data_IF_538320499700
#
_entry.id   IF_538320499700
#
_cell.length_a   1.000
_cell.length_b   1.000
_cell.length_c   1.000
_cell.angle_alpha   90.00
_cell.angle_beta   90.00
_cell.angle_gamma   90.00
#
_symmetry.space_group_name_H-M   'P 1'
#
loop_
_entity.id
_entity.type
_entity.pdbx_description
1 polymer ?
#
# COMPACT_ATOMS: atom_id res chain seq x y z
N UNK A 1 3.51 14.72 18.68
CA UNK A 1 2.28 13.90 17.76
C UNK A 1 2.52 13.79 16.61
N UNK A 2 2.48 12.83 15.87
CA UNK A 2 3.39 12.74 14.63
C UNK A 2 1.88 13.14 13.55
N UNK A 3 1.88 13.46 12.14
CA UNK A 3 1.00 13.94 11.46
C UNK A 3 0.06 12.54 10.75
N UNK A 4 -0.42 11.72 11.13
CA UNK A 4 -1.01 10.60 10.92
C UNK A 4 -1.71 10.48 9.49
N UNK A 5 -1.76 9.87 8.86
CA UNK A 5 -2.74 9.86 7.52
C UNK A 5 -4.31 9.53 7.42
N UNK A 6 -4.77 9.58 6.46
CA UNK A 6 -6.26 9.73 6.82
C UNK A 6 -7.16 8.69 7.97
N UNK A 7 -6.21 7.97 9.01
CA UNK A 7 -6.91 6.72 10.07
C UNK A 7 -7.20 7.60 11.11
N UNK A 8 -8.14 6.89 12.06
CA UNK A 8 -8.13 7.24 13.33
C UNK A 8 -7.08 7.15 14.49
N UNK A 9 -5.81 6.38 13.88
CA UNK A 9 -4.89 6.06 14.79
C UNK A 9 -4.38 7.17 15.21
N UNK A 10 -3.49 7.57 16.32
CA UNK A 10 -3.18 8.83 16.98
C UNK A 10 -1.28 7.88 16.96
N UNK A 11 -0.40 9.02 16.87
CA UNK A 11 0.85 7.91 16.69
C UNK A 11 1.66 9.53 17.40
N UNK A 12 2.78 8.95 17.91
CA UNK A 12 3.84 9.47 19.05
C UNK A 12 4.90 9.01 19.16
N UNK A 13 6.20 9.78 18.46
CA UNK A 13 7.49 9.79 18.99
C UNK A 13 8.00 9.86 20.22
N UNK A 14 8.43 8.95 21.42
CA UNK A 14 8.99 8.99 22.17
C UNK A 14 10.23 8.98 22.51
N UNK A 15 10.94 9.52 23.71
CA UNK A 15 12.26 9.47 24.03
C UNK A 15 12.53 8.15 24.64
N UNK A 16 13.50 7.11 24.51
CA UNK A 16 14.02 6.53 25.37
C UNK A 16 15.28 6.74 26.24
N UNK A 17 14.90 6.89 27.72
CA UNK A 17 15.85 6.44 28.57
C UNK A 17 16.48 5.12 28.50
N UNK A 18 16.09 4.45 28.35
CA UNK A 18 17.00 2.82 28.08
C UNK A 18 16.80 1.92 27.14
N UNK A 19 17.30 1.15 26.11
CA UNK A 19 16.65 0.46 25.47
C UNK A 19 15.05 -0.71 25.63
N UNK A 20 14.68 -0.32 25.00
CA UNK A 20 13.53 -1.33 25.18
C UNK A 20 13.70 -2.89 25.45
N UNK A 21 13.20 -3.72 26.29
CA UNK A 21 13.55 -5.17 25.98
C UNK A 21 12.78 -5.87 25.33
N UNK A 22 12.58 -6.27 24.25
CA UNK A 22 11.60 -7.19 23.51
C UNK A 22 10.47 -8.07 24.40
N UNK A 23 9.76 -8.36 24.56
CA UNK A 23 9.00 -9.01 25.42
C UNK A 23 9.22 -9.04 26.71
N UNK A 24 8.33 -8.71 27.81
CA UNK A 24 8.23 -8.99 29.06
C UNK A 24 8.15 -10.37 29.68
N UNK A 25 9.65 -10.90 29.29
CA UNK A 25 9.48 -12.33 30.25
C UNK A 25 11.15 -12.60 30.30
N UNK A 26 11.21 -12.07 31.89
CA UNK A 26 12.76 -12.37 31.95
C UNK A 26 13.24 -14.13 31.55
N UNK A 27 14.08 -14.05 30.78
CA UNK A 27 15.41 -15.05 30.88
C UNK A 27 16.08 -14.71 30.38
N UNK A 28 17.36 -14.86 31.03
CA UNK A 28 18.76 -14.30 29.99
C UNK A 28 19.10 -15.44 29.58
N UNK A 29 20.30 -14.60 28.33
CA UNK A 29 21.12 -15.25 27.05
C UNK A 29 20.59 -15.05 26.04
N UNK A 30 20.46 -14.01 25.50
CA UNK A 30 20.94 -13.39 24.32
C UNK A 30 22.43 -12.85 24.01
N UNK A 31 23.18 -12.86 23.26
CA UNK A 31 23.98 -12.48 23.07
C UNK A 31 24.06 -11.30 21.62
N UNK A 32 24.54 -10.05 22.36
CA UNK A 32 24.46 -8.79 21.99
C UNK A 32 25.11 -8.29 20.87
N UNK A 33 24.89 -8.54 19.57
CA UNK A 33 25.36 -7.72 18.88
C UNK A 33 25.26 -6.30 18.97
N UNK A 34 26.11 -5.73 19.14
CA UNK A 34 26.32 -3.85 19.20
C UNK A 34 25.85 -3.16 18.66
N UNK A 35 24.33 -3.23 18.84
CA UNK A 35 24.27 -2.42 17.77
C UNK A 35 23.79 -0.88 19.44
N UNK A 36 23.94 0.45 18.97
CA UNK A 36 23.50 1.33 19.71
C UNK A 36 22.06 1.46 20.18
N UNK A 37 21.42 1.42 21.30
CA UNK A 37 20.08 0.95 21.20
C UNK A 37 19.28 2.32 21.06
N UNK A 38 17.97 2.13 20.18
CA UNK A 38 17.24 3.12 19.71
C UNK A 38 16.75 4.40 20.88
N UNK A 39 17.43 5.59 20.28
CA UNK A 39 16.86 6.31 20.97
C UNK A 39 15.42 7.23 21.31
N UNK A 40 14.76 6.48 20.33
CA UNK A 40 13.33 6.90 20.08
C UNK A 40 12.46 5.83 19.90
N UNK A 41 11.00 5.85 20.14
CA UNK A 41 10.18 4.80 19.71
C UNK A 41 9.06 5.83 19.03
N UNK A 42 8.19 4.41 18.82
CA UNK A 42 6.59 5.01 18.10
C UNK A 42 5.76 4.44 18.90
N UNK A 43 4.79 5.49 19.88
CA UNK A 43 3.99 5.00 20.54
C UNK A 43 2.28 5.53 19.66
N UNK A 44 2.01 4.11 19.62
CA UNK A 44 -0.02 4.18 18.89
C UNK A 44 -0.90 3.70 19.41
N UNK A 45 -2.17 4.43 19.52
CA UNK A 45 -3.07 4.54 19.69
C UNK A 45 -3.93 4.01 18.23
N UNK A 46 -4.29 2.60 18.76
CA UNK A 46 -5.35 2.06 17.53
C UNK A 46 -5.81 3.06 17.48
N UNK A 47 -7.29 3.10 18.44
CA UNK A 47 -8.41 3.93 18.07
C UNK A 47 -9.26 2.62 18.53
N UNK A 48 -10.66 3.05 18.13
CA UNK A 48 -12.03 2.11 18.32
C UNK A 48 -12.06 1.27 17.89
N UNK A 49 -11.29 1.22 16.46
CA UNK A 49 -11.86 0.26 14.93
C UNK A 49 -10.90 -0.73 15.24
N UNK A 50 -10.99 -1.99 15.27
CA UNK A 50 -10.53 -3.22 15.02
C UNK A 50 -10.29 -3.40 13.22
N UNK A 51 -11.31 -3.25 12.39
CA UNK A 51 -11.30 -3.54 11.38
C UNK A 51 -11.55 -2.36 10.08
N UNK A 52 -10.89 -1.74 9.28
CA UNK A 52 -11.46 -0.78 8.11
C UNK A 52 -12.54 -0.92 8.19
N UNK A 53 -13.57 0.08 7.35
CA UNK A 53 -14.48 0.56 6.98
C UNK A 53 -14.97 -0.46 6.12
N UNK A 54 -14.16 -0.30 4.56
CA UNK A 54 -14.46 -1.68 4.24
C UNK A 54 -14.98 -2.97 4.36
N UNK A 55 -14.27 -3.50 4.85
CA UNK A 55 -14.27 -5.15 5.70
C UNK A 55 -15.57 -5.26 6.54
N UNK A 56 -15.83 -3.74 7.09
CA UNK A 56 -17.15 -4.02 8.01
C UNK A 56 -18.40 -3.41 6.70
N UNK A 57 -18.10 -2.28 5.88
CA UNK A 57 -19.37 -2.59 4.92
C UNK A 57 -19.51 -3.40 3.38
N UNK A 58 -18.49 -4.06 3.77
CA UNK A 58 -18.80 -5.93 3.18
C UNK A 58 -18.80 -6.73 3.41
N UNK A 59 -18.73 -6.63 4.73
CA UNK A 59 -19.15 -8.17 5.43
C UNK A 59 -17.91 -9.42 4.91
N UNK A 60 -16.56 -8.66 4.53
CA UNK A 60 -15.61 -9.70 4.75
C UNK A 60 -14.87 -10.69 5.11
N UNK A 61 -15.42 -10.07 6.56
CA UNK A 61 -14.86 -11.28 7.52
C UNK A 61 -15.88 -11.78 8.23
N UNK A 62 -16.04 -13.01 9.09
CA UNK A 62 -17.20 -13.46 9.22
C UNK A 62 -17.04 -13.09 11.40
N UNK A 63 -15.91 -13.08 12.02
CA UNK A 63 -15.84 -12.18 13.20
C UNK A 63 -15.00 -11.76 13.48
N UNK A 64 -14.83 -10.43 14.51
CA UNK A 64 -13.72 -10.02 14.47
C UNK A 64 -12.40 -10.84 14.96
N UNK A 65 -11.00 -10.18 14.69
CA UNK A 65 -10.56 -10.78 15.03
C UNK A 65 -9.67 -10.91 16.40
N UNK A 66 -9.33 -12.00 16.93
CA UNK A 66 -8.70 -11.74 18.54
C UNK A 66 -8.14 -11.39 18.97
N UNK A 67 -6.89 -10.32 18.26
CA UNK A 67 -6.08 -9.49 18.39
C UNK A 67 -5.90 -8.52 17.11
N UNK A 68 -5.53 -6.91 17.62
CA UNK A 68 -5.46 -6.35 16.63
C UNK A 68 -4.72 -6.44 14.95
N UNK A 69 -5.38 -6.16 13.82
CA UNK A 69 -4.41 -7.13 12.49
C UNK A 69 -3.28 -6.03 12.63
N UNK A 70 -2.96 -5.13 13.23
CA UNK A 70 -1.22 -4.83 13.46
C UNK A 70 -0.98 -5.77 13.95
N UNK A 71 -0.76 -6.17 15.04
CA UNK A 71 -0.16 -6.87 15.76
C UNK A 71 -0.05 -8.37 14.79
N UNK A 72 -1.05 -8.30 14.61
CA UNK A 72 -1.44 -9.98 13.85
C UNK A 72 -0.98 -10.45 12.62
N UNK A 73 -1.15 -8.98 12.02
CA UNK A 73 -0.19 -8.88 10.43
C UNK A 73 1.51 -8.81 10.76
N UNK A 74 1.64 -8.17 11.47
CA UNK A 74 3.20 -7.31 11.70
C UNK A 74 4.05 -8.99 12.15
N UNK A 75 3.31 -9.84 13.18
CA UNK A 75 4.06 -11.17 13.67
C UNK A 75 4.33 -12.40 12.23
N UNK A 76 3.12 -11.57 11.29
CA UNK A 76 3.22 -12.75 10.24
C UNK A 76 4.59 -12.17 9.12
N UNK A 77 4.42 -11.00 9.01
CA UNK A 77 5.20 -10.60 7.97
C UNK A 77 6.80 -10.76 8.53
N UNK A 78 7.20 -10.28 9.92
CA UNK A 78 7.90 -10.24 10.39
C UNK A 78 8.70 -12.08 10.64
N UNK A 79 7.69 -13.35 10.59
CA UNK A 79 8.22 -14.77 10.65
C UNK A 79 8.55 -14.92 9.37
N UNK A 80 8.26 -14.27 8.51
CA UNK A 80 8.77 -14.46 6.73
C UNK A 80 10.19 -13.46 6.38
N UNK A 81 10.46 -12.65 7.42
CA UNK A 81 11.97 -11.71 7.34
C UNK A 81 11.34 -10.50 6.46
N UNK A 82 10.10 -10.19 6.48
CA UNK A 82 9.99 -8.73 6.08
C UNK A 82 10.27 -7.75 7.02
N UNK A 83 10.92 -6.46 6.55
CA UNK A 83 11.58 -5.71 7.53
C UNK A 83 10.37 -4.75 7.85
N UNK A 84 9.58 -5.29 8.80
CA UNK A 84 8.76 -4.48 9.42
C UNK A 84 9.24 -3.76 11.22
N UNK A 85 8.42 -2.97 11.53
CA UNK A 85 9.24 -2.70 12.89
C UNK A 85 8.84 -3.55 13.76
N UNK A 86 9.71 -3.79 15.19
CA UNK A 86 9.67 -5.04 15.87
C UNK A 86 8.59 -3.75 17.08
N UNK A 87 7.77 -4.41 17.62
CA UNK A 87 6.43 -4.70 18.62
C UNK A 87 7.28 -4.78 19.92
N UNK A 88 7.32 -3.37 20.88
CA UNK A 88 8.58 -3.64 21.83
C UNK A 88 7.50 -3.65 23.17
N UNK A 89 6.40 -3.22 23.17
CA UNK A 89 4.93 -3.74 24.38
C UNK A 89 3.29 -3.45 23.25
N UNK A 90 2.95 -4.49 23.60
CA UNK A 90 1.11 -4.44 23.51
C UNK A 90 0.92 -4.48 24.80
N UNK A 91 -0.21 -3.15 24.81
CA UNK A 91 -1.21 -3.16 25.56
C UNK A 91 -2.87 -3.22 24.97
N UNK A 92 -3.20 -4.49 24.94
CA UNK A 92 -4.50 -4.91 24.43
C UNK A 92 -5.60 -4.30 25.42
N UNK A 93 -5.50 -3.66 26.90
CA UNK A 93 -6.42 -3.37 27.61
C UNK A 93 -6.67 -2.10 27.25
N UNK A 94 -5.68 -0.72 27.04
CA UNK A 94 -5.92 0.54 26.64
C UNK A 94 -5.56 0.79 25.30
N UNK A 95 -5.71 -0.34 23.87
CA UNK A 95 -4.83 -0.70 22.83
C UNK A 95 -4.08 0.47 22.46
N UNK A 96 -2.49 0.16 23.06
CA UNK A 96 -1.86 1.18 23.05
C UNK A 96 -0.52 0.27 22.85
N UNK A 97 0.54 0.41 21.44
CA UNK A 97 1.36 -0.28 21.12
C UNK A 97 2.63 0.88 21.36
N UNK A 98 3.89 0.23 21.84
CA UNK A 98 5.03 0.77 21.34
C UNK A 98 5.45 -0.24 20.44
N UNK A 99 6.10 0.37 19.48
CA UNK A 99 7.01 -0.13 18.25
C UNK A 99 8.30 0.63 17.86
N UNK A 100 9.52 0.08 16.92
CA UNK A 100 10.11 0.02 16.23
C UNK A 100 10.08 1.76 15.93
N UNK A 101 10.75 2.60 16.32
CA UNK A 101 10.86 3.96 15.34
C UNK A 101 11.74 3.82 14.01
N UNK A 102 11.36 3.65 12.44
CA UNK A 102 11.94 3.35 11.70
C UNK A 102 12.48 4.70 11.08
N UNK A 103 12.31 5.51 11.51
CA UNK A 103 13.22 6.85 11.41
C UNK A 103 12.33 7.96 10.73
N UNK A 104 13.01 8.75 9.59
CA UNK A 104 12.23 9.72 9.33
C UNK A 104 11.84 10.18 7.95
N UNK A 105 12.99 9.52 6.76
CA UNK A 105 13.22 9.83 5.92
C UNK A 105 12.07 8.25 5.08
N UNK A 106 11.41 8.55 4.34
CA UNK A 106 10.56 7.82 3.53
C UNK A 106 11.07 8.12 1.95
N UNK A 107 10.55 6.25 1.68
CA UNK A 107 11.43 6.08 -0.03
C UNK A 107 11.53 7.00 -0.73
N UNK A 108 10.21 7.68 -0.98
CA UNK A 108 9.75 8.93 -1.80
C UNK A 108 10.69 10.27 -1.59
N UNK A 109 10.99 10.29 -0.51
CA UNK A 109 11.84 11.74 0.15
C UNK A 109 13.62 11.49 -0.18
N UNK A 110 13.43 10.29 -0.09
CA UNK A 110 14.95 9.61 0.08
C UNK A 110 15.26 9.74 -1.64
N UNK A 111 14.22 9.43 -2.98
CA UNK A 111 14.64 9.50 -3.83
C UNK A 111 14.12 10.53 -4.00
N UNK A 112 13.65 11.92 -3.35
CA UNK A 112 14.09 12.92 -3.99
C UNK A 112 14.88 14.14 -3.52
N UNK A 113 15.52 13.61 -2.71
CA UNK A 113 16.98 14.21 -1.86
C UNK A 113 18.13 13.66 -2.31
N UNK A 114 18.19 12.72 -3.42
CA UNK A 114 19.48 12.26 -4.12
C UNK A 114 19.72 11.58 -3.12
N UNK A 115 19.50 10.93 -1.98
CA UNK A 115 20.22 10.07 -1.25
C UNK A 115 20.47 8.91 -1.70
N UNK A 116 20.21 8.16 -2.89
CA UNK A 116 20.16 6.89 -3.85
C UNK A 116 19.76 7.25 -5.01
N UNK A 117 20.17 6.99 -6.49
CA UNK A 117 19.20 6.84 -7.34
C UNK A 117 17.75 6.22 -7.13
N UNK A 118 16.84 6.76 -7.62
CA UNK A 118 15.30 6.46 -7.49
C UNK A 118 15.40 4.95 -7.68
N UNK A 119 15.80 4.46 -9.05
CA UNK A 119 15.42 3.42 -9.65
C UNK A 119 16.55 2.10 -8.65
N UNK A 120 17.88 2.58 -7.82
CA UNK A 120 18.24 1.81 -6.88
C UNK A 120 17.28 1.56 -5.70
N UNK A 121 16.56 2.74 -5.33
CA UNK A 121 15.98 2.58 -3.76
C UNK A 121 14.56 1.98 -4.10
N UNK A 122 14.09 2.15 -5.33
CA UNK A 122 12.68 1.12 -6.09
C UNK A 122 13.27 -0.62 -6.28
N UNK A 123 14.25 -0.36 -7.14
CA UNK A 123 14.23 -1.89 -6.65
C UNK A 123 14.52 -2.64 -5.44
N UNK A 124 15.89 -1.97 -4.08
CA UNK A 124 15.93 -2.72 -3.07
C UNK A 124 14.07 -2.42 -2.48
N UNK A 125 12.89 -1.51 -2.36
CA UNK A 125 11.77 -1.94 -2.09
C UNK A 125 10.93 -3.17 -3.05
N UNK A 126 11.19 -3.26 -3.97
CA UNK A 126 10.78 -4.31 -4.88
C UNK A 126 11.14 -5.80 -4.63
N UNK A 127 12.43 -5.65 -4.21
CA UNK A 127 12.77 -7.27 -3.29
C UNK A 127 11.71 -7.53 -2.55
N UNK A 128 12.13 -6.69 -0.94
CA UNK A 128 11.06 -6.29 -0.22
C UNK A 128 9.37 -7.05 -0.49
N UNK A 129 8.80 -6.30 -1.76
CA UNK A 129 7.73 -6.85 -2.21
C UNK A 129 7.60 -8.28 -2.50
N UNK A 130 8.74 -8.53 -2.92
CA UNK A 130 8.98 -10.05 -4.28
C UNK A 130 8.90 -10.66 -2.71
N UNK A 131 9.32 -10.80 -1.41
CA UNK A 131 9.65 -11.33 -0.18
C UNK A 131 8.23 -11.56 0.08
N UNK A 132 7.12 -10.58 0.11
CA UNK A 132 5.91 -10.74 0.39
C UNK A 132 4.85 -11.04 0.08
N UNK A 133 4.87 -11.02 -1.86
CA UNK A 133 4.26 -12.05 -2.17
C UNK A 133 4.50 -13.14 -2.66
N UNK A 134 6.18 -13.56 -2.76
CA UNK A 134 6.20 -14.93 -2.90
C UNK A 134 6.36 -15.62 -1.43
N UNK A 135 7.35 -15.67 -0.21
CA UNK A 135 7.18 -16.03 0.95
C UNK A 135 5.93 -16.25 1.59
N UNK A 136 5.18 -14.67 2.07
CA UNK A 136 4.37 -14.80 2.21
C UNK A 136 3.08 -14.87 1.96
N UNK A 137 2.61 -15.15 0.48
CA UNK A 137 1.82 -16.21 -0.06
C UNK A 137 1.67 -17.37 -0.03
N UNK A 138 3.10 -18.13 -0.23
CA UNK A 138 3.02 -19.74 0.30
C UNK A 138 2.84 -19.84 1.54
N UNK A 139 3.42 -19.23 2.76
CA UNK A 139 3.73 -19.54 4.32
C UNK A 139 2.25 -18.68 4.36
N UNK A 140 1.36 -17.97 4.10
CA UNK A 140 0.00 -18.01 4.59
C UNK A 140 -0.78 -18.63 4.86
N UNK A 141 -1.39 -18.83 6.37
CA UNK A 141 -2.30 -19.33 6.90
C UNK A 141 -3.49 -18.87 7.51
N UNK A 142 -4.21 -19.25 7.73
CA UNK A 142 -5.64 -19.18 8.42
C UNK A 142 -5.44 -17.92 9.88
N UNK A 143 -4.07 -18.34 10.85
CA UNK A 143 -3.75 -17.70 11.64
C UNK A 143 -3.77 -16.02 11.53
N UNK A 144 -3.13 -15.77 10.02
CA UNK A 144 -2.88 -14.42 9.71
C UNK A 144 -4.62 -13.62 9.20
N UNK A 145 -4.88 -12.54 9.48
CA UNK A 145 -5.96 -12.04 9.59
C UNK A 145 -5.87 -12.08 7.46
N UNK A 146 -4.77 -11.36 7.07
CA UNK A 146 -4.90 -11.20 5.63
C UNK A 146 -5.17 -12.27 4.95
N UNK A 147 -5.49 -13.12 5.35
CA UNK A 147 -5.97 -14.81 4.49
C UNK A 147 -7.41 -14.38 4.60
N UNK A 148 -8.32 -14.16 5.54
CA UNK A 148 -9.52 -14.44 5.67
C UNK A 148 -10.26 -12.77 4.37
N UNK A 149 -9.74 -12.12 3.69
CA UNK A 149 -9.99 -10.60 3.54
C UNK A 149 -8.95 -10.82 1.67
N UNK A 150 -10.00 -10.70 0.56
CA UNK A 150 -10.11 -11.02 -0.80
C UNK A 150 -9.77 -9.45 -1.01
N UNK A 151 -9.10 -9.01 -1.96
CA UNK A 151 -9.30 -7.69 -2.58
C UNK A 151 -10.56 -8.54 -3.99
N UNK A 152 -11.44 -9.06 -3.59
CA UNK A 152 -12.51 -9.27 -4.86
C UNK A 152 -13.18 -8.24 -5.79
N UNK A 153 -13.86 -8.32 -6.78
CA UNK A 153 -14.65 -7.90 -7.81
C UNK A 153 -15.40 -6.85 -6.84
N UNK A 154 -16.09 -7.03 -5.84
CA UNK A 154 -16.94 -6.33 -4.51
C UNK A 154 -15.82 -5.32 -4.16
N UNK A 155 -14.76 -5.74 -3.82
CA UNK A 155 -13.62 -4.43 -3.09
C UNK A 155 -13.38 -3.72 -4.41
N UNK A 156 -13.07 -4.37 -5.19
CA UNK A 156 -12.63 -3.14 -6.62
C UNK A 156 -13.76 -2.21 -7.00
N UNK A 157 -14.62 -2.60 -6.93
CA UNK A 157 -15.63 -1.85 -6.72
C UNK A 157 -16.59 -0.85 -6.19
N UNK A 158 -16.29 -1.34 -5.20
CA UNK A 158 -16.53 -0.30 -3.91
C UNK A 158 -15.90 0.53 -3.61
N UNK A 159 -14.05 0.59 -3.99
CA UNK A 159 -13.16 1.48 -4.15
C UNK A 159 -13.21 2.71 -4.79
N UNK A 160 -14.02 2.47 -6.18
CA UNK A 160 -14.59 3.31 -7.11
C UNK A 160 -15.58 4.13 -6.51
N UNK A 161 -16.50 3.84 -5.95
CA UNK A 161 -17.61 4.41 -5.62
C UNK A 161 -17.37 5.96 -5.66
N UNK A 162 -16.68 6.18 -4.85
CA UNK A 162 -16.41 8.13 -4.80
C UNK A 162 -15.92 8.20 -5.84
N UNK A 163 -15.63 7.84 -6.62
CA UNK A 163 -15.41 8.29 -8.66
C UNK A 163 -16.28 8.24 -9.11
N UNK A 164 -17.81 7.47 -8.76
CA UNK A 164 -18.67 7.62 -9.41
C UNK A 164 -19.52 8.61 -9.02
N UNK A 165 -19.83 8.64 -7.56
CA UNK A 165 -20.64 9.30 -7.45
C UNK A 165 -20.66 11.22 -6.86
N UNK A 166 -18.88 11.29 -7.51
CA UNK A 166 -18.78 12.50 -7.30
C UNK A 166 -17.31 13.27 -8.18
N UNK A 167 -16.44 12.03 -7.96
CA UNK A 167 -15.16 11.99 -8.73
C UNK A 167 -15.31 12.64 -10.43
N UNK A 168 -16.18 11.43 -11.17
CA UNK A 168 -16.14 12.07 -12.67
C UNK A 168 -16.91 13.38 -13.05
N UNK A 169 -18.39 13.54 -12.20
CA UNK A 169 -18.82 14.94 -12.67
C UNK A 169 -17.92 16.13 -11.87
N UNK A 170 -16.89 15.82 -10.72
CA UNK A 170 -16.24 17.06 -10.67
C UNK A 170 -15.01 17.58 -11.87
N UNK A 171 -14.29 16.14 -12.15
CA UNK A 171 -13.07 16.41 -13.16
C UNK A 171 -13.66 16.62 -14.56
N UNK A 172 -15.26 16.35 -15.12
CA UNK A 172 -15.63 16.37 -16.21
C UNK A 172 -17.19 16.78 -16.29
N UNK A 173 -17.10 18.32 -16.04
CA UNK A 173 -18.53 18.46 -15.69
C UNK A 173 -19.22 18.57 -17.63
N UNK A 174 -20.68 17.80 -17.38
CA UNK A 174 -21.37 17.92 -18.58
C UNK A 174 -20.73 16.64 -18.76
N UNK A 175 -20.51 15.50 -18.94
CA UNK A 175 -19.83 14.39 -19.51
C UNK A 175 -20.91 13.68 -19.25
N UNK A 176 -21.75 12.76 -20.05
CA UNK A 176 -22.66 11.58 -19.64
C UNK A 176 -22.09 10.44 -18.99
N UNK A 177 -22.58 10.35 -17.92
CA UNK A 177 -22.08 9.66 -17.18
C UNK A 177 -22.91 8.12 -17.38
N UNK A 178 -24.18 8.07 -17.95
CA UNK A 178 -25.17 7.06 -18.02
C UNK A 178 -24.47 5.77 -17.99
N UNK A 179 -22.93 5.21 -18.84
CA UNK A 179 -22.83 4.34 -19.12
C UNK A 179 -21.13 3.81 -18.17
N UNK A 180 -20.79 4.80 -17.33
CA UNK A 180 -20.42 4.91 -16.56
C UNK A 180 -19.89 3.11 -15.48
N UNK A 181 -20.85 3.65 -14.68
CA UNK A 181 -22.06 2.60 -13.49
C UNK A 181 -20.94 0.45 -14.16
N UNK A 182 -21.56 0.27 -15.98
CA UNK A 182 -20.87 -1.11 -15.97
C UNK A 182 -19.75 -1.09 -16.32
N UNK A 183 -19.17 0.15 -16.84
CA UNK A 183 -17.70 0.21 -17.40
C UNK A 183 -16.79 0.00 -16.16
N UNK A 184 -17.11 0.64 -14.66
CA UNK A 184 -16.45 0.41 -13.43
C UNK A 184 -16.84 -1.13 -12.89
N UNK A 185 -17.90 -1.73 -13.41
CA UNK A 185 -18.14 -3.06 -13.01
C UNK A 185 -17.58 -3.81 -14.32
N UNK A 186 -17.24 -3.51 -15.24
CA UNK A 186 -16.50 -4.66 -16.05
C UNK A 186 -15.17 -4.28 -15.80
N UNK A 187 -14.30 -3.11 -15.26
CA UNK A 187 -13.32 -3.16 -14.86
C UNK A 187 -12.64 -4.33 -13.67
N UNK A 188 -14.33 -3.86 -12.68
CA UNK A 188 -13.78 -4.16 -11.40
C UNK A 188 -13.99 -6.15 -11.48
N UNK A 189 -14.52 -6.49 -12.57
CA UNK A 189 -14.99 -7.75 -12.41
C UNK A 189 -13.77 -8.69 -13.17
N UNK A 190 -12.99 -7.92 -14.11
CA UNK A 190 -11.95 -8.42 -14.76
C UNK A 190 -10.49 -8.31 -13.72
N UNK A 191 -10.04 -7.24 -12.52
CA UNK A 191 -9.42 -7.48 -11.66
C UNK A 191 -9.71 -8.54 -10.64
N UNK A 192 -10.97 -8.91 -10.51
CA UNK A 192 -11.85 -9.76 -9.66
C UNK A 192 -11.20 -11.34 -9.95
N UNK A 193 -11.20 -11.29 -11.41
CA UNK A 193 -10.57 -12.75 -11.79
C UNK A 193 -8.73 -12.81 -12.06
N UNK A 194 -8.07 -11.97 -11.34
CA UNK A 194 -7.09 -12.15 -11.68
C UNK A 194 -6.18 -12.99 -10.33
N UNK A 195 -5.07 -13.91 -10.73
CA UNK A 195 -4.56 -14.66 -9.53
C UNK A 195 -3.99 -13.81 -8.35
N UNK A 196 -4.40 -14.23 -7.00
CA UNK A 196 -3.81 -13.17 -6.06
C UNK A 196 -2.34 -13.78 -4.75
N UNK A 197 -1.79 -12.84 -4.64
CA UNK A 197 -1.03 -12.99 -3.88
C UNK A 197 -1.13 -12.11 -2.22
N UNK A 198 -0.15 -12.55 -1.61
CA UNK A 198 -0.46 -11.32 0.22
C UNK A 198 0.55 -10.40 -0.63
N UNK A 199 -0.70 -9.30 -0.16
CA UNK A 199 -0.48 -7.44 -1.03
C UNK A 199 -0.61 -6.95 0.66
N UNK A 200 0.47 -6.09 0.39
CA UNK A 200 0.52 -5.13 1.41
C UNK A 200 -0.71 -3.88 1.61
N UNK A 201 -1.25 -3.80 -0.18
CA UNK A 201 -2.38 -2.88 -0.26
C UNK A 201 -2.16 -1.60 -0.42
N UNK A 202 -1.03 -1.12 0.49
CA UNK A 202 -1.17 0.90 0.69
C UNK A 202 0.94 1.08 0.52
N UNK A 203 1.31 -0.22 -0.45
CA UNK A 203 2.93 -0.26 -0.92
C UNK A 203 3.28 0.85 -1.50
N UNK A 204 3.36 2.08 -1.04
CA UNK A 204 3.77 3.21 -1.44
C UNK A 204 4.93 4.18 -1.30
N UNK A 205 6.24 4.79 -1.86
CA UNK A 205 6.80 5.65 -1.41
C UNK A 205 7.12 5.92 -0.01
N UNK A 206 6.06 6.57 0.40
CA UNK A 206 5.48 7.19 2.16
C UNK A 206 5.37 6.50 2.93
N UNK A 207 5.11 5.41 2.91
CA UNK A 207 4.98 3.96 3.72
C UNK A 207 6.12 2.61 4.04
N UNK A 208 7.17 3.36 3.11
CA UNK A 208 8.49 2.57 2.60
C UNK A 208 9.73 3.81 3.25
N UNK A 209 10.24 3.32 4.46
CA UNK A 209 11.47 4.38 5.04
C UNK A 209 12.79 3.95 5.12
N UNK A 210 13.86 4.46 4.65
CA UNK A 210 15.35 4.55 4.40
C UNK A 210 16.03 4.08 5.63
N UNK A 211 16.80 3.28 5.46
CA UNK A 211 17.42 3.06 6.71
C UNK A 211 19.07 3.09 6.04
N UNK A 212 20.03 3.93 6.83
CA UNK A 212 21.73 3.50 6.76
C UNK A 212 21.87 2.84 7.66
N UNK A 213 22.60 1.50 7.67
CA UNK A 213 23.56 1.48 7.85
C UNK A 213 25.27 0.77 7.88
N UNK A 214 25.85 0.25 8.47
CA UNK A 214 27.07 -0.16 8.28
C UNK A 214 27.09 -1.00 6.71
N UNK A 215 26.14 -2.33 6.87
CA UNK A 215 25.71 -2.45 5.28
C UNK A 215 25.11 -2.04 4.05
N UNK A 216 24.57 -0.87 4.19
CA UNK A 216 24.15 -0.03 3.59
C UNK A 216 22.65 0.56 3.71
N UNK A 217 21.91 0.70 2.30
CA UNK A 217 20.60 1.36 2.27
C UNK A 217 19.52 -0.02 2.52
N UNK A 218 18.28 0.21 3.84
CA UNK A 218 17.48 -0.87 4.28
C UNK A 218 16.19 -0.37 3.82
N UNK A 219 15.16 -1.22 3.20
CA UNK A 219 13.89 -0.45 3.09
C UNK A 219 13.43 -1.15 4.43
N UNK A 220 12.11 0.01 5.25
CA UNK A 220 11.55 -0.56 6.88
C UNK A 220 9.97 -0.25 5.70
N UNK A 221 9.12 -1.23 6.20
CA UNK A 221 7.91 -1.59 5.80
C UNK A 221 6.98 -0.86 6.52
N UNK A 222 5.89 -0.03 6.66
CA UNK A 222 4.86 0.44 7.89
C UNK A 222 3.52 0.47 6.86
N UNK A 223 2.71 0.39 7.67
CA UNK A 223 0.79 0.75 7.42
C UNK A 223 0.34 -0.54 6.70
N UNK A 224 0.91 -1.68 7.21
CA UNK A 224 0.79 -3.67 6.91
C UNK A 224 -0.50 -3.76 7.00
N UNK A 225 -1.10 -3.36 8.33
CA UNK A 225 -2.24 -3.67 8.98
C UNK A 225 -3.25 -4.11 8.44
N UNK A 226 -3.78 -3.62 6.87
CA UNK A 226 -4.50 -3.63 5.96
C UNK A 226 -4.13 -4.65 4.71
N UNK A 227 -3.37 -5.59 4.78
CA UNK A 227 -3.06 -6.69 4.16
C UNK A 227 -4.22 -7.50 3.89
N UNK A 228 -3.91 -8.10 2.65
CA UNK A 228 -5.14 -8.68 2.61
C UNK A 228 -4.86 -9.71 0.73
N UNK A 229 -5.51 -10.61 0.02
CA UNK A 229 -5.10 -11.10 -0.88
C UNK A 229 -5.42 -10.32 -2.14
N UNK A 230 -4.90 -9.65 -2.62
CA UNK A 230 -4.42 -9.07 -4.13
C UNK A 230 -4.39 -9.51 -5.19
N UNK A 231 -4.52 -8.67 -6.80
CA UNK A 231 -3.49 -9.11 -7.59
C UNK A 231 -1.93 -8.63 -7.59
N UNK A 232 -1.23 -9.27 -7.62
CA UNK A 232 0.35 -8.82 -7.50
C UNK A 232 0.68 -7.37 -7.98
N UNK A 233 0.35 -7.22 -9.64
CA UNK A 233 0.17 -5.97 -9.76
C UNK A 233 -0.56 -4.51 -8.94
N UNK A 234 -1.22 -5.07 -8.24
CA UNK A 234 -1.96 -3.91 -7.35
C UNK A 234 -1.07 -3.28 -6.39
N UNK A 235 -0.02 -4.06 -5.93
CA UNK A 235 1.27 -3.03 -5.05
C UNK A 235 1.41 -2.52 -5.91
N UNK A 236 2.44 -2.87 -7.38
CA UNK A 236 3.56 -2.16 -8.13
C UNK A 236 2.39 -1.21 -9.09
N UNK A 237 0.90 -1.26 -8.85
CA UNK A 237 0.40 0.07 -9.40
C UNK A 237 0.73 1.29 -8.22
N UNK A 238 0.29 1.16 -7.08
CA UNK A 238 0.21 1.41 -5.68
C UNK A 238 1.95 2.46 -5.55
N UNK A 239 2.77 1.39 -5.53
CA UNK A 239 3.89 1.75 -5.41
C UNK A 239 4.73 2.71 -6.44
N UNK A 240 4.24 2.74 -7.54
CA UNK A 240 4.73 3.12 -9.29
C UNK A 240 3.81 4.41 -9.67
N UNK A 241 3.15 4.59 -9.41
CA UNK A 241 1.81 5.50 -9.45
C UNK A 241 0.90 6.73 -8.75
N UNK A 242 1.30 5.95 -7.39
CA UNK A 242 0.50 6.86 -6.50
C UNK A 242 1.04 8.11 -5.95
N UNK A 243 0.28 9.21 -5.79
CA UNK A 243 0.41 10.42 -5.58
C UNK A 243 1.59 11.28 -6.38
N UNK A 244 2.42 11.90 -6.19
CA UNK A 244 3.40 12.24 -6.93
C UNK A 244 5.00 11.44 -7.53
N UNK A 245 4.50 10.17 -7.04
CA UNK A 245 5.56 9.46 -7.28
C UNK A 245 6.53 9.59 -8.91
N UNK A 246 5.20 9.84 -9.81
CA UNK A 246 6.07 11.39 -11.16
C UNK A 246 7.26 11.63 -11.23
N UNK A 247 7.11 12.67 -9.96
CA UNK A 247 8.16 13.01 -9.85
C UNK A 247 10.22 12.41 -9.40
N UNK A 248 9.82 11.48 -9.16
CA UNK A 248 11.23 10.16 -9.16
C UNK A 248 10.93 9.05 -9.99
N UNK A 249 9.91 8.56 -10.79
CA UNK A 249 10.01 7.64 -11.32
C UNK A 249 8.74 7.91 -12.51
N UNK A 250 9.84 8.02 -13.78
CA UNK A 250 8.85 8.14 -15.06
C UNK A 250 8.96 6.76 -15.83
N UNK A 251 8.42 7.26 -17.16
CA UNK A 251 7.40 5.85 -17.92
C UNK A 251 8.80 4.85 -17.64
N UNK A 252 9.90 5.45 -18.61
CA UNK A 252 11.15 4.24 -19.05
C UNK A 252 11.55 3.52 -17.19
N UNK A 253 11.69 4.40 -16.48
CA UNK A 253 11.44 3.62 -15.19
C UNK A 253 11.02 2.42 -14.40
N UNK A 254 9.81 3.10 -14.62
CA UNK A 254 8.66 2.37 -14.54
C UNK A 254 8.58 0.80 -14.91
N UNK A 255 8.69 1.01 -16.71
CA UNK A 255 8.79 -0.28 -17.63
C UNK A 255 10.07 -1.20 -16.78
N UNK A 256 11.19 -0.44 -16.74
CA UNK A 256 12.63 -1.29 -16.27
C UNK A 256 11.97 -1.91 -14.73
N UNK A 257 11.50 -1.32 -13.65
CA UNK A 257 11.15 -2.26 -12.57
C UNK A 257 10.19 -3.26 -13.18
N UNK A 258 9.18 -3.14 -13.85
CA UNK A 258 8.14 -4.07 -13.96
C UNK A 258 9.03 -5.40 -14.46
N UNK A 259 10.01 -5.33 -15.31
CA UNK A 259 10.66 -6.25 -16.11
C UNK A 259 11.44 -6.77 -14.75
N UNK A 260 12.02 -6.28 -13.73
CA UNK A 260 12.80 -6.30 -13.14
C UNK A 260 11.95 -7.27 -11.94
N UNK A 261 10.80 -7.01 -11.27
CA UNK A 261 9.63 -7.80 -10.92
C UNK A 261 9.60 -9.15 -11.42
N UNK A 262 9.37 -8.99 -12.51
CA UNK A 262 8.55 -9.88 -13.20
C UNK A 262 10.27 -11.01 -13.44
N UNK A 263 11.58 -10.45 -13.97
CA UNK A 263 12.07 -11.46 -13.84
C UNK A 263 12.66 -12.26 -11.97
N UNK A 264 12.25 -11.47 -10.86
CA UNK A 264 11.87 -11.24 -9.63
C UNK A 264 11.56 -12.52 -9.24
N UNK A 265 9.93 -12.97 -9.44
CA UNK A 265 9.36 -14.23 -9.35
C UNK A 265 10.35 -14.85 -9.85
N UNK A 266 10.57 -15.37 -10.85
CA UNK A 266 11.52 -16.74 -11.32
C UNK A 266 12.56 -16.89 -10.78
N UNK A 267 13.21 -15.79 -10.50
CA UNK A 267 14.45 -15.67 -9.13
C UNK A 267 14.11 -16.76 -7.70
N UNK A 268 12.63 -16.79 -7.65
CA UNK A 268 12.75 -16.74 -6.38
C UNK A 268 11.77 -18.68 -6.51
N UNK A 269 11.61 -18.64 -7.71
CA UNK A 269 10.78 -19.95 -7.86
C UNK A 269 9.64 -19.49 -7.72
N UNK A 270 8.96 -19.02 -8.17
CA UNK A 270 7.38 -18.54 -8.15
C UNK A 270 6.95 -18.24 -9.47
N UNK A 271 5.73 -18.96 -9.46
CA UNK A 271 5.05 -19.24 -10.82
C UNK A 271 5.30 -17.53 -11.73
N UNK A 272 5.79 -17.82 -12.68
CA UNK A 272 6.39 -16.39 -13.96
C UNK A 272 4.60 -16.00 -14.25
N UNK A 273 3.93 -15.43 -14.42
CA UNK A 273 2.69 -15.03 -15.85
C UNK A 273 3.24 -14.84 -16.94
N UNK A 274 2.63 -15.34 -17.67
CA UNK A 274 2.85 -14.68 -19.26
C UNK A 274 2.89 -13.02 -18.80
N UNK A 275 4.07 -12.35 -19.67
CA UNK A 275 4.55 -11.07 -19.79
C UNK A 275 3.63 -9.98 -19.80
N UNK A 276 3.16 -10.22 -20.90
CA UNK A 276 1.87 -9.22 -21.42
C UNK A 276 0.66 -9.01 -20.53
N UNK A 277 0.05 -10.68 -20.13
CA UNK A 277 -1.25 -10.73 -19.35
C UNK A 277 -0.88 -9.65 -18.02
N UNK A 278 0.54 -9.85 -17.48
CA UNK A 278 0.95 -9.59 -16.44
C UNK A 278 0.96 -7.96 -16.30
N UNK A 279 1.46 -7.25 -17.70
CA UNK A 279 1.45 -6.30 -17.81
C UNK A 279 -0.09 -5.08 -18.16
N UNK A 280 -0.97 -5.80 -18.68
CA UNK A 280 -2.21 -5.82 -18.71
C UNK A 280 -3.20 -5.74 -17.65
N UNK A 281 -2.80 -6.43 -16.58
CA UNK A 281 -2.97 -6.41 -15.26
C UNK A 281 -2.96 -5.14 -14.60
N UNK A 282 -1.13 -4.80 -14.92
CA UNK A 282 -0.81 -4.11 -13.91
C UNK A 282 -1.81 -2.65 -14.83
N UNK A 283 -1.58 -2.94 -16.19
CA UNK A 283 -2.67 -1.20 -16.73
C UNK A 283 -4.00 -0.98 -15.99
N UNK A 284 -4.54 -1.88 -15.72
CA UNK A 284 -5.81 -2.36 -15.33
C UNK A 284 -5.77 -1.52 -13.75
N UNK A 285 -4.85 -2.61 -13.03
CA UNK A 285 -4.57 -2.00 -11.79
C UNK A 285 -4.47 -0.40 -11.17
N UNK A 286 -3.48 0.08 -12.35
CA UNK A 286 -3.19 1.50 -12.48
C UNK A 286 -4.39 2.31 -12.32
N UNK A 287 -5.46 1.91 -13.94
CA UNK A 287 -6.60 2.52 -13.93
C UNK A 287 -7.26 2.92 -12.61
N UNK A 288 -7.77 1.53 -12.09
CA UNK A 288 -8.40 1.09 -11.24
C UNK A 288 -7.97 2.26 -9.72
N UNK A 289 -6.54 2.41 -9.57
CA UNK A 289 -6.39 3.02 -8.36
C UNK A 289 -6.19 4.57 -8.60
N UNK A 290 -6.01 4.93 -10.06
CA UNK A 290 -6.42 5.91 -10.74
C UNK A 290 -8.13 6.50 -10.21
N UNK A 291 -8.58 5.86 -10.18
CA UNK A 291 -9.91 6.30 -10.21
C UNK A 291 -10.17 6.66 -8.79
N UNK A 292 -10.06 5.40 -8.05
CA UNK A 292 -10.24 5.35 -6.71
C UNK A 292 -9.29 6.63 -5.77
N UNK A 293 -8.33 6.87 -6.56
CA UNK A 293 -7.62 8.01 -5.91
C UNK A 293 -8.07 9.21 -6.42
N UNK A 294 -8.70 9.56 -7.42
CA UNK A 294 -9.36 10.85 -8.06
C UNK A 294 -10.79 11.09 -7.30
N UNK A 295 -11.52 10.13 -6.94
CA UNK A 295 -12.54 9.86 -6.04
C UNK A 295 -12.13 10.67 -4.67
N UNK A 296 -10.97 9.62 -4.07
CA UNK A 296 -10.90 9.64 -2.66
C UNK A 296 -10.39 11.32 -2.25
N UNK A 297 -9.83 11.73 -3.09
CA UNK A 297 -9.52 13.12 -2.93
C UNK A 297 -10.22 13.98 -3.10
N UNK A 298 -11.17 14.44 -3.89
CA UNK A 298 -12.40 15.08 -4.33
C UNK A 298 -12.91 15.08 -2.74
N UNK A 299 -13.73 13.93 -2.55
CA UNK A 299 -14.53 13.60 -1.53
C UNK A 299 -13.39 14.20 0.00
N UNK A 300 -12.46 13.72 0.04
CA UNK A 300 -12.01 13.93 1.21
C UNK A 300 -11.77 16.01 1.56
N UNK A 301 -11.54 16.55 0.05
CA UNK A 301 -11.32 18.06 0.03
C UNK A 301 -13.10 18.86 0.31
N UNK A 302 -13.78 18.06 0.02
CA UNK A 302 -15.26 18.15 0.18
C UNK A 302 -15.47 18.14 1.25
N UNK A 303 -14.86 16.76 2.34
CA UNK A 303 -15.31 16.59 3.56
C UNK A 303 -14.54 17.69 4.84
N UNK A 304 -13.82 18.28 4.21
CA UNK A 304 -13.07 19.36 5.07
C UNK A 304 -11.64 18.68 5.80
N UNK A 305 -10.60 17.93 4.40
CA UNK A 305 -9.30 17.36 4.90
C UNK A 305 -8.86 18.07 4.00
N UNK A 306 -8.02 18.96 3.54
CA UNK A 306 -7.71 19.89 2.70
C UNK A 306 -6.24 19.41 1.99
N UNK A 307 -5.64 19.79 0.41
CA UNK A 307 -4.50 19.56 0.19
C UNK A 307 -4.11 18.39 -0.47
N UNK A 308 -5.51 17.66 -0.64
CA UNK A 308 -5.33 16.41 -1.44
C UNK A 308 -5.52 16.43 -2.84
N UNK A 309 -6.10 17.83 -3.77
CA UNK A 309 -5.98 17.89 -5.24
C UNK A 309 -4.98 18.11 -5.67
N UNK A 310 -3.99 18.70 -4.90
CA UNK A 310 -2.59 18.85 -5.45
C UNK A 310 -2.21 17.76 -6.24
N UNK A 311 -2.76 16.23 -5.86
CA UNK A 311 -2.20 15.54 -6.85
C UNK A 311 -2.96 14.63 -7.51
N UNK A 312 -4.33 15.32 -7.84
CA UNK A 312 -5.19 15.04 -8.46
C UNK A 312 -4.73 15.41 -10.44
N UNK A 313 -3.66 16.19 -11.14
CA UNK A 313 -3.24 16.15 -12.03
C UNK A 313 -2.33 15.04 -12.48
N UNK A 314 -1.66 14.50 -11.91
CA UNK A 314 -0.92 13.42 -11.82
C UNK A 314 -1.67 12.28 -11.55
N UNK A 315 -2.59 11.78 -10.95
CA UNK A 315 -3.29 10.67 -10.74
C UNK A 315 -4.25 10.63 -12.47
N UNK A 316 -5.12 12.23 -12.54
CA UNK A 316 -5.84 12.06 -13.92
C UNK A 316 -4.84 11.78 -15.22
N UNK A 317 -3.76 11.91 -14.93
CA UNK A 317 -2.44 12.09 -16.48
C UNK A 317 -2.59 10.53 -16.11
N UNK A 318 -2.33 9.31 -14.88
CA UNK A 318 -2.26 8.17 -15.08
C UNK A 318 -3.44 7.39 -15.64
N UNK A 319 -4.79 8.21 -15.50
CA UNK A 319 -5.74 7.40 -15.70
C UNK A 319 -6.17 7.85 -17.53
N UNK A 320 -5.84 8.63 -18.43
CA UNK A 320 -5.08 9.06 -19.28
C UNK A 320 -4.38 8.34 -20.12
N UNK A 321 -3.29 7.49 -19.87
CA UNK A 321 -2.36 7.23 -19.77
C UNK A 321 -2.62 5.83 -20.18
N UNK A 322 -3.26 4.72 -19.04
CA UNK A 322 -4.01 3.79 -19.03
C UNK A 322 -4.79 3.59 -20.60
N UNK A 323 -5.41 4.64 -20.61
CA UNK A 323 -7.00 4.58 -21.22
C UNK A 323 -6.85 4.85 -22.89
N UNK A 324 -5.43 5.96 -23.21
CA UNK A 324 -4.83 5.61 -24.49
C UNK A 324 -4.28 4.59 -24.90
N UNK A 325 -4.31 3.62 -23.69
CA UNK A 325 -3.57 2.14 -24.49
C UNK A 325 -5.21 0.97 -24.76
N UNK A 326 -6.15 1.40 -24.67
CA UNK A 326 -7.01 0.50 -24.58
C UNK A 326 -8.02 1.34 -25.73
N UNK A 327 -9.10 0.39 -26.49
CA UNK A 327 -10.31 0.80 -26.43
C UNK A 327 -11.28 0.18 -26.23
N UNK A 328 -11.36 -0.42 -24.86
CA UNK A 328 -12.42 -0.38 -24.05
C UNK A 328 -12.82 0.87 -23.46
N UNK A 329 -14.24 0.63 -22.79
CA UNK A 329 -14.27 2.06 -21.44
C UNK A 329 -14.28 3.28 -22.22
N UNK A 330 -14.58 3.38 -22.78
CA UNK A 330 -15.56 4.61 -23.98
C UNK A 330 -16.04 5.97 -23.03
N UNK A 331 -16.54 5.25 -22.19
CA UNK A 331 -16.87 6.76 -20.87
C UNK A 331 -16.30 7.50 -20.35
N UNK A 332 -15.20 6.01 -19.98
CA UNK A 332 -13.97 6.89 -18.69
C UNK A 332 -12.80 7.38 -19.51
N UNK A 333 -12.75 6.84 -21.13
CA UNK A 333 -11.97 7.82 -21.74
C UNK A 333 -12.33 9.34 -21.93
N UNK A 334 -13.68 9.48 -22.49
CA UNK A 334 -14.79 10.84 -22.40
C UNK A 334 -14.06 11.40 -21.25
N UNK A 335 -14.39 11.14 -20.04
CA UNK A 335 -14.47 11.78 -18.77
C UNK A 335 -13.02 11.70 -18.79
N UNK A 336 -11.80 11.21 -18.93
CA UNK A 336 -10.50 12.00 -18.49
C UNK A 336 -9.36 12.77 -19.98
N UNK A 337 -10.51 12.62 -20.79
CA UNK A 337 -9.85 13.36 -22.12
C UNK A 337 -10.51 14.93 -22.04
N UNK A 338 -12.06 14.79 -21.12
CA UNK A 338 -12.77 16.20 -20.94
C UNK A 338 -12.30 16.86 -19.77
N UNK A 339 -11.30 15.79 -18.65
CA UNK A 339 -11.01 16.58 -17.67
C UNK A 339 -9.78 17.63 -16.90
N UNK A 340 -10.75 18.86 -16.32
CA UNK A 340 -10.05 19.64 -15.97
C UNK A 340 -9.18 19.15 -15.04
N UNK A 341 -7.75 19.03 -15.18
CA UNK A 341 -6.84 19.12 -14.00
C UNK A 341 -5.99 20.45 -13.89
#
# INVERSE_FOLDING_TARGET
MLKGDASNRRFWRVALDAPPVPGGVSSATQSASATTPPASAIAIDLGPDDLPAYVRALNLVCAPPAEPPFVNVQRFLKSIGAPVPEIYVADPEHRMLLVEDVGETSLFQAALDGVAKPATLYRSAMDELLLIHVEGTRRLDSGCIAASITYDERLFRWEMEDFLTTGAASVAPGTDLSALAPELDDLAARLGGVPRVLSHRDYHGHNLFVQSDRTGLRIRVIDFQDALLAPAAQDLAVLLTTRDTGRVIGPDAESRLLDYYIAGLARRGAPCPDADEFVNSYHLCVLQHALKVVGRFIYLERTGKPGYTAYLPFCVSQARRMLSRRNDFSTLREVFETAVA
#
